data_IF_393950335236
#
_entry.id   IF_393950335236
#
_cell.length_a   1.000
_cell.length_b   1.000
_cell.length_c   1.000
_cell.angle_alpha   90.00
_cell.angle_beta   90.00
_cell.angle_gamma   90.00
#
_symmetry.space_group_name_H-M   'P 1'
#
loop_
_entity.id
_entity.type
_entity.pdbx_description
1 polymer ?
#
# COMPACT_ATOMS: atom_id res chain seq x y z
N UNK A 1 -4.20 -12.84 25.94
CA UNK A 1 -3.44 -12.52 25.71
C UNK A 1 -3.94 -11.78 24.21
N UNK A 2 -3.11 -10.73 23.08
CA UNK A 2 -3.52 -10.52 22.27
C UNK A 2 -2.53 -11.27 21.59
N UNK A 3 -3.06 -11.70 20.37
CA UNK A 3 -2.45 -12.85 19.72
C UNK A 3 -1.69 -11.90 18.97
N UNK A 4 -0.28 -11.66 19.09
CA UNK A 4 0.46 -10.95 18.25
C UNK A 4 1.18 -12.06 17.50
N UNK A 5 1.04 -12.90 17.22
CA UNK A 5 2.13 -13.88 15.96
C UNK A 5 1.06 -13.70 14.63
N UNK A 6 1.81 -13.32 13.77
CA UNK A 6 1.64 -13.25 12.59
C UNK A 6 1.48 -14.74 11.71
N UNK A 7 -0.23 -14.65 11.09
CA UNK A 7 -0.62 -16.29 10.35
C UNK A 7 -0.26 -15.68 9.13
N UNK A 8 -0.40 -16.67 8.14
CA UNK A 8 -0.42 -16.13 6.49
C UNK A 8 -1.04 -17.27 6.00
N UNK A 9 -1.97 -17.09 5.33
CA UNK A 9 -2.98 -17.89 4.57
C UNK A 9 -3.25 -17.61 2.80
N UNK A 10 -4.03 -18.35 2.19
CA UNK A 10 -4.79 -17.83 1.00
C UNK A 10 -6.05 -17.91 0.93
N UNK A 11 -6.84 -16.86 1.06
CA UNK A 11 -8.28 -17.15 0.37
C UNK A 11 -8.65 -17.61 -1.29
N UNK A 12 -9.55 -18.41 -1.89
CA UNK A 12 -10.07 -18.80 -2.80
C UNK A 12 -10.79 -17.73 -3.73
N UNK A 13 -9.85 -16.60 -4.21
CA UNK A 13 -11.24 -16.07 -4.90
C UNK A 13 -11.11 -15.81 -6.70
N UNK A 14 -11.88 -15.41 -7.29
CA UNK A 14 -12.30 -15.37 -8.89
C UNK A 14 -10.91 -15.04 -9.65
N UNK A 15 -9.68 -14.76 -9.54
CA UNK A 15 -8.19 -14.79 -10.06
C UNK A 15 -7.61 -15.54 -9.90
N UNK A 16 -8.21 -16.72 -8.61
CA UNK A 16 -7.11 -17.71 -7.86
C UNK A 16 -7.28 -17.22 -6.83
N UNK A 17 -5.87 -17.72 -6.31
CA UNK A 17 -5.50 -17.95 -5.07
C UNK A 17 -4.91 -16.32 -4.15
N UNK A 18 -5.28 -15.51 -3.76
CA UNK A 18 -4.92 -14.61 -2.62
C UNK A 18 -4.20 -14.75 -1.81
N UNK A 19 -3.08 -14.27 -1.62
CA UNK A 19 -1.94 -14.41 0.02
C UNK A 19 -2.25 -13.13 0.72
N UNK A 20 -2.79 -13.51 2.35
CA UNK A 20 -2.63 -12.69 3.01
C UNK A 20 -1.83 -12.80 4.34
N UNK A 21 -1.43 -11.76 4.96
CA UNK A 21 -0.60 -12.09 6.13
C UNK A 21 -2.00 -11.26 7.22
N UNK A 22 -1.99 -11.88 8.56
CA UNK A 22 -2.58 -11.32 9.84
C UNK A 22 -2.60 -11.97 11.05
N UNK A 23 -2.98 -10.94 11.85
CA UNK A 23 -2.35 -10.71 13.24
C UNK A 23 -3.61 -9.84 14.00
N UNK A 24 -3.61 -10.60 15.39
CA UNK A 24 -4.67 -9.52 16.33
C UNK A 24 -5.87 -10.55 16.30
N UNK A 25 -7.22 -10.06 17.41
CA UNK A 25 -7.99 -11.14 17.38
C UNK A 25 -8.97 -10.87 16.31
N UNK A 26 -9.86 -12.15 16.08
CA UNK A 26 -10.50 -12.26 14.97
C UNK A 26 -11.79 -11.11 15.37
N UNK A 27 -12.29 -11.47 16.82
CA UNK A 27 -13.43 -10.45 17.34
C UNK A 27 -13.45 -8.66 16.59
N UNK A 28 -12.23 -8.61 16.73
CA UNK A 28 -11.64 -6.81 16.75
C UNK A 28 -12.16 -6.52 15.63
N UNK A 29 -12.44 -5.13 15.32
CA UNK A 29 -12.12 -4.09 14.47
C UNK A 29 -11.14 -4.44 13.03
N UNK A 30 -11.42 -4.41 11.81
CA UNK A 30 -10.42 -4.71 11.02
C UNK A 30 -9.47 -3.61 10.30
N UNK A 31 -8.43 -3.92 10.03
CA UNK A 31 -7.34 -2.80 9.53
C UNK A 31 -6.56 -3.70 8.12
N UNK A 32 -7.12 -3.14 6.69
CA UNK A 32 -6.43 -3.67 5.73
C UNK A 32 -5.72 -3.03 5.55
N UNK A 33 -4.11 -3.56 4.39
CA UNK A 33 -3.11 -2.67 4.77
C UNK A 33 -2.85 -3.47 3.10
N UNK A 34 -2.75 -2.57 2.59
CA UNK A 34 -2.41 -2.87 0.66
C UNK A 34 -0.84 -1.94 0.65
N UNK A 35 -0.30 -2.73 0.63
CA UNK A 35 1.79 -2.34 -0.08
C UNK A 35 1.41 -1.32 -1.00
N UNK A 36 2.95 -0.98 -1.28
CA UNK A 36 3.25 -0.45 -2.48
C UNK A 36 4.04 -1.58 -3.38
N UNK A 37 4.15 -1.13 -4.65
CA UNK A 37 4.36 -2.15 -5.66
C UNK A 37 6.05 -1.96 -6.08
N UNK A 38 6.82 -2.92 -6.31
CA UNK A 38 6.62 -4.22 -6.28
C UNK A 38 6.89 -5.14 -5.41
N UNK A 39 6.48 -4.38 -3.41
CA UNK A 39 6.80 -4.95 -2.35
C UNK A 39 5.51 -6.30 -2.52
N UNK A 40 5.42 -6.88 -1.14
CA UNK A 40 4.41 -7.61 -0.74
C UNK A 40 3.80 -7.15 0.90
N UNK A 41 2.88 -8.16 1.52
CA UNK A 41 2.64 -7.74 3.22
C UNK A 41 3.95 -7.64 3.56
N UNK A 42 4.77 -8.19 3.03
CA UNK A 42 6.50 -8.20 4.37
C UNK A 42 6.58 -6.86 4.43
N UNK A 43 6.67 -5.67 3.78
CA UNK A 43 6.18 -4.52 3.91
C UNK A 43 5.62 -3.87 5.30
N UNK A 44 4.67 -4.78 5.79
CA UNK A 44 4.23 -4.16 6.98
C UNK A 44 4.17 -5.54 7.94
N UNK A 45 5.12 -6.21 8.16
CA UNK A 45 5.48 -7.17 8.81
C UNK A 45 5.95 -7.00 10.45
N UNK A 46 6.64 -5.83 10.22
CA UNK A 46 6.89 -4.83 11.68
C UNK A 46 5.22 -4.34 12.36
N UNK A 47 4.50 -3.68 11.52
CA UNK A 47 3.49 -2.70 11.94
C UNK A 47 2.42 -3.85 12.10
N UNK A 48 2.26 -5.05 11.42
CA UNK A 48 0.90 -6.02 11.86
C UNK A 48 0.79 -5.53 13.32
N UNK A 49 1.91 -6.66 14.09
CA UNK A 49 1.68 -6.86 15.69
C UNK A 49 1.61 -5.36 16.12
N UNK A 50 1.97 -4.60 15.21
CA UNK A 50 1.71 -2.95 16.60
C UNK A 50 0.16 -2.53 16.12
N UNK A 51 -0.27 -2.76 15.43
CA UNK A 51 -1.96 -2.92 15.20
C UNK A 51 -2.43 -3.81 15.86
N UNK A 52 -2.15 -4.98 15.61
CA UNK A 52 -3.22 -6.34 16.05
C UNK A 52 -3.12 -6.33 17.38
N UNK A 53 -2.43 -5.35 18.58
CA UNK A 53 -2.91 -5.17 19.81
C UNK A 53 -4.38 -4.64 20.18
N UNK A 54 -4.90 -4.03 19.04
CA UNK A 54 -5.88 -3.43 19.02
C UNK A 54 -6.95 -3.95 17.92
N UNK A 55 -6.43 -4.42 17.02
CA UNK A 55 -7.19 -4.47 15.29
C UNK A 55 -6.90 -5.69 15.05
N UNK A 56 -7.78 -6.42 14.31
CA UNK A 56 -7.56 -7.82 13.40
C UNK A 56 -6.99 -6.71 11.87
N UNK A 57 -5.56 -7.12 11.99
CA UNK A 57 -4.60 -6.47 11.01
C UNK A 57 -5.16 -7.86 9.51
N UNK A 58 -5.11 -7.27 8.48
CA UNK A 58 -5.05 -7.92 7.12
C UNK A 58 -3.78 -7.51 6.19
N UNK A 59 -2.80 -7.58 6.01
CA UNK A 59 -2.05 -7.24 4.89
C UNK A 59 -2.31 -8.09 3.60
N UNK A 60 -2.71 -7.93 2.68
CA UNK A 60 -3.01 -8.68 1.43
C UNK A 60 -1.87 -8.39 0.41
N UNK A 61 -1.28 -9.35 -0.02
CA UNK A 61 -0.83 -9.30 -0.84
C UNK A 61 -1.26 -8.95 -2.79
N UNK A 62 -0.96 -8.14 -2.83
CA UNK A 62 -1.59 -7.39 -4.40
C UNK A 62 -1.75 -8.16 -5.65
N UNK A 63 -2.91 -8.62 -6.22
CA UNK A 63 -2.72 -9.55 -7.33
C UNK A 63 -1.33 -9.27 -8.07
N UNK A 64 -0.58 -10.54 -8.67
CA UNK A 64 0.80 -10.73 -9.53
C UNK A 64 2.07 -10.39 -8.48
N UNK A 65 1.44 -9.49 -7.16
CA UNK A 65 2.56 -9.30 -6.08
C UNK A 65 3.16 -10.31 -5.27
N UNK A 66 4.05 -10.50 -4.75
CA UNK A 66 3.83 -11.47 -3.34
C UNK A 66 3.64 -12.80 -4.03
N UNK A 67 3.05 -13.45 -3.08
CA UNK A 67 2.29 -15.01 -3.18
C UNK A 67 0.99 -14.94 -3.64
N UNK A 68 0.49 -14.06 -4.14
CA UNK A 68 -0.91 -13.94 -4.93
C UNK A 68 -0.78 -14.09 -6.85
N UNK A 69 -1.95 -14.23 -6.66
CA UNK A 69 -2.03 -14.97 -8.35
C UNK A 69 -2.31 -13.63 -9.22
N UNK A 70 -2.21 -13.63 -10.05
CA UNK A 70 -1.97 -12.38 -11.10
C UNK A 70 -3.80 -12.47 -11.62
N UNK A 71 -3.92 -10.88 -12.23
CA UNK A 71 -5.03 -10.47 -12.32
C UNK A 71 -5.11 -11.08 -13.67
N UNK A 72 -6.24 -11.93 -13.96
CA UNK A 72 -6.89 -12.04 -15.49
C UNK A 72 -6.89 -11.24 -16.46
N UNK A 73 -6.66 -10.15 -16.55
CA UNK A 73 -7.26 -8.63 -17.47
C UNK A 73 -5.16 -8.33 -16.84
N UNK A 74 -5.08 -6.79 -17.81
CA UNK A 74 -4.01 -5.94 -17.57
C UNK A 74 -4.21 -5.44 -16.10
N UNK A 75 -2.92 -5.59 -15.55
CA UNK A 75 -3.12 -4.67 -14.05
C UNK A 75 -3.70 -3.08 -14.43
N UNK A 76 -4.66 -3.02 -13.25
CA UNK A 76 -5.34 -2.10 -13.03
C UNK A 76 -5.82 -1.30 -11.54
N UNK A 77 -5.36 -0.11 -10.86
CA UNK A 77 -6.27 -0.07 -9.80
C UNK A 77 -7.74 -0.26 -9.79
N UNK A 78 -8.88 -0.26 -10.60
CA UNK A 78 -9.88 -0.74 -10.22
C UNK A 78 -10.05 -2.42 -9.55
N UNK A 79 -9.16 -3.07 -10.88
CA UNK A 79 -9.04 -4.39 -10.38
C UNK A 79 -8.47 -4.65 -9.47
N UNK A 80 -7.92 -4.14 -8.78
CA UNK A 80 -7.21 -4.60 -7.60
C UNK A 80 -7.70 -4.12 -6.22
N UNK A 81 -8.49 -2.89 -6.50
CA UNK A 81 -9.66 -2.55 -5.61
C UNK A 81 -10.43 -4.01 -5.43
N UNK A 82 -11.16 -4.09 -6.54
CA UNK A 82 -12.09 -5.50 -6.38
C UNK A 82 -11.56 -6.46 -6.00
N UNK A 83 -10.85 -6.94 -6.25
CA UNK A 83 -10.19 -8.40 -5.14
C UNK A 83 -9.54 -7.99 -4.00
N UNK A 84 -9.19 -6.97 -3.66
CA UNK A 84 -9.72 -6.29 -2.32
C UNK A 84 -10.97 -6.33 -1.65
N UNK A 85 -11.45 -5.88 -2.08
CA UNK A 85 -13.70 -6.42 -1.78
C UNK A 85 -13.72 -7.78 -1.85
N UNK A 86 -13.42 -8.98 -2.90
CA UNK A 86 -13.77 -10.14 -3.16
C UNK A 86 -12.99 -10.59 -1.81
N UNK A 87 -11.83 -10.47 -1.22
CA UNK A 87 -11.45 -10.39 -0.09
C UNK A 87 -11.88 -10.22 1.48
N UNK A 88 -12.49 -9.12 1.51
CA UNK A 88 -13.11 -9.03 2.43
C UNK A 88 -14.30 -9.70 2.62
N UNK A 89 -15.15 -10.39 1.95
CA UNK A 89 -16.27 -11.19 1.34
C UNK A 89 -16.28 -12.42 1.79
N UNK A 90 -14.87 -13.49 1.26
CA UNK A 90 -14.44 -14.33 1.53
C UNK A 90 -14.09 -14.78 3.11
N UNK A 91 -13.65 -13.16 3.45
CA UNK A 91 -13.25 -13.23 5.11
C UNK A 91 -14.37 -12.80 6.67
N UNK A 92 -15.61 -12.98 5.41
CA UNK A 92 -17.08 -12.51 6.29
C UNK A 92 -16.43 -11.16 6.99
N UNK A 93 -15.50 -9.90 6.49
CA UNK A 93 -15.62 -9.03 6.70
C UNK A 93 -16.67 -7.84 6.24
N UNK A 94 -17.71 -7.43 6.88
CA UNK A 94 -18.50 -6.04 5.91
C UNK A 94 -17.86 -4.85 5.88
N UNK A 95 -16.85 -4.64 6.78
CA UNK A 95 -16.19 -3.19 6.75
C UNK A 95 -15.25 -3.15 7.46
N UNK A 96 -13.78 -2.40 6.22
CA UNK A 96 -12.95 -2.42 7.34
C UNK A 96 -12.34 -0.70 7.23
N UNK A 97 -11.21 -0.43 8.45
CA UNK A 97 -10.28 0.80 8.32
C UNK A 97 -8.95 0.35 6.96
N UNK A 98 -9.20 1.02 5.50
CA UNK A 98 -8.37 0.82 4.85
C UNK A 98 -7.22 1.79 5.00
N UNK A 99 -6.01 1.20 4.94
CA UNK A 99 -4.53 1.79 5.14
C UNK A 99 -3.62 1.61 3.74
N UNK A 100 -3.49 2.24 2.73
CA UNK A 100 -2.96 2.10 1.59
C UNK A 100 -1.69 2.66 1.66
N UNK A 101 -0.40 2.23 1.39
CA UNK A 101 1.28 3.01 0.69
C UNK A 101 1.48 3.26 -0.71
N UNK A 102 1.51 4.12 -1.01
CA UNK A 102 1.97 4.52 -2.55
C UNK A 102 1.14 3.82 -3.20
N UNK A 103 1.32 2.89 -4.25
CA UNK A 103 0.76 2.23 -4.80
C UNK A 103 -0.91 1.73 -3.78
N UNK A 104 -0.57 1.05 -2.95
CA UNK A 104 -1.75 0.73 -2.21
C UNK A 104 -2.73 1.68 -1.60
N UNK A 105 -1.81 2.76 -1.62
CA UNK A 105 -2.80 4.09 -0.99
C UNK A 105 -4.06 4.26 -2.25
N UNK A 106 -3.33 4.32 -3.64
CA UNK A 106 -4.10 4.55 -5.15
C UNK A 106 -5.13 3.24 -4.90
N UNK A 107 -4.94 2.48 -4.64
CA UNK A 107 -5.63 1.45 -4.48
C UNK A 107 -6.53 1.61 -3.34
N UNK A 108 -6.19 2.15 -2.19
CA UNK A 108 -7.39 2.33 -0.83
C UNK A 108 -7.66 3.43 -0.73
N UNK A 109 -7.50 4.33 -1.90
CA UNK A 109 -8.47 5.76 -2.53
C UNK A 109 -10.06 5.50 -3.44
N UNK A 110 -9.49 4.27 -4.13
CA UNK A 110 -10.39 3.83 -5.56
C UNK A 110 -11.60 3.08 -4.71
N UNK A 111 -10.98 2.09 -3.47
CA UNK A 111 -12.15 0.97 -2.65
C UNK A 111 -12.87 2.36 -1.97
N UNK A 112 -11.95 3.44 -1.48
CA UNK A 112 -13.00 4.53 -0.70
C UNK A 112 -14.09 4.93 -1.53
N UNK A 113 -13.92 5.55 -2.53
CA UNK A 113 -14.58 5.79 -3.71
C UNK A 113 -15.58 5.04 -4.25
N UNK A 114 -15.26 4.30 -4.80
CA UNK A 114 -16.52 3.10 -5.62
C UNK A 114 -16.71 2.14 -4.42
N UNK A 115 -16.28 1.51 -3.26
CA UNK A 115 -16.88 0.53 -2.51
C UNK A 115 -17.32 1.16 -1.25
N UNK A 116 -17.86 2.36 -0.98
CA UNK A 116 -17.67 3.34 0.17
C UNK A 116 -18.36 3.22 1.58
N UNK A 117 -19.19 2.15 1.51
CA UNK A 117 -19.41 0.68 2.20
C UNK A 117 -18.82 0.03 3.19
N UNK A 118 -18.06 -0.41 2.68
CA UNK A 118 -17.22 -1.37 2.24
C UNK A 118 -15.78 -0.59 3.84
N UNK A 119 -15.41 0.45 3.52
CA UNK A 119 -14.70 1.36 4.06
C UNK A 119 -14.78 2.42 5.35
N UNK A 120 -14.60 1.63 6.35
CA UNK A 120 -14.78 2.34 7.59
C UNK A 120 -14.09 3.64 7.91
N UNK A 121 -12.74 3.94 7.34
CA UNK A 121 -11.89 5.03 7.41
C UNK A 121 -10.90 4.88 6.21
N UNK A 122 -10.07 5.53 5.83
CA UNK A 122 -9.07 5.82 5.02
C UNK A 122 -7.64 6.44 5.67
N UNK A 123 -6.94 5.63 5.50
CA UNK A 123 -4.97 6.46 5.43
C UNK A 123 -4.52 6.13 4.41
N UNK A 124 -3.57 7.17 3.74
CA UNK A 124 -3.14 7.52 2.91
C UNK A 124 -1.71 7.72 2.89
N UNK A 125 -0.95 6.53 2.84
CA UNK A 125 0.60 7.01 3.26
C UNK A 125 1.09 6.75 2.00
N UNK A 126 1.91 8.28 1.80
CA UNK A 126 2.81 8.63 0.74
C UNK A 126 2.37 8.17 -0.65
N UNK A 127 1.04 9.01 -0.41
CA UNK A 127 -0.01 8.21 -1.88
C UNK A 127 0.28 9.71 -2.52
N UNK A 128 0.82 9.23 -4.04
CA UNK A 128 1.08 10.40 -5.13
C UNK A 128 -0.36 10.60 -5.88
N UNK A 129 -0.62 11.97 -5.75
CA UNK A 129 -2.07 12.41 -6.80
C UNK A 129 -2.17 12.59 -7.99
N UNK A 130 -2.67 11.56 -8.64
CA UNK A 130 -2.22 10.85 -10.08
C UNK A 130 -3.92 11.71 -10.86
N UNK A 131 -3.05 12.99 -10.82
CA UNK A 131 -4.12 13.55 -11.90
C UNK A 131 -3.15 13.96 -13.40
N UNK A 132 -4.24 14.48 -14.49
CA UNK A 132 -3.23 15.03 -15.83
C UNK A 132 -1.96 15.01 -16.11
N UNK A 133 -1.49 16.02 -14.54
CA UNK A 133 -0.16 16.31 -14.80
C UNK A 133 0.76 15.38 -14.28
N UNK A 134 0.58 14.71 -13.34
CA UNK A 134 1.35 13.33 -13.20
C UNK A 134 1.54 12.30 -14.02
N UNK A 135 0.18 12.29 -14.90
CA UNK A 135 0.61 11.22 -15.80
C UNK A 135 1.07 12.12 -16.91
N UNK A 136 0.94 12.71 -17.79
CA UNK A 136 2.24 13.13 -18.23
C UNK A 136 2.92 13.47 -18.01
N UNK A 137 3.49 13.87 -16.79
CA UNK A 137 4.80 13.86 -16.77
C UNK A 137 5.58 12.53 -16.41
N UNK A 138 4.80 11.64 -15.99
CA UNK A 138 4.90 9.77 -15.63
C UNK A 138 5.53 9.10 -16.75
N UNK A 139 4.82 9.66 -18.07
CA UNK A 139 5.07 9.23 -19.50
C UNK A 139 6.66 9.73 -20.27
N UNK A 140 6.80 10.76 -19.82
CA UNK A 140 8.36 11.67 -19.69
C UNK A 140 9.26 10.44 -19.15
N UNK A 141 8.89 10.06 -18.31
CA UNK A 141 10.27 9.42 -17.61
C UNK A 141 10.82 7.98 -18.06
N UNK A 142 11.65 6.81 -17.26
CA UNK A 142 12.13 6.28 -17.74
C UNK A 142 11.21 5.03 -16.67
N UNK A 143 11.37 3.73 -17.10
CA UNK A 143 10.94 2.92 -16.13
C UNK A 143 11.90 3.07 -14.62
N UNK A 144 10.75 2.46 -13.52
CA UNK A 144 11.50 3.00 -12.38
C UNK A 144 12.16 1.99 -11.80
N UNK A 145 11.74 0.54 -12.14
CA UNK A 145 12.07 -1.09 -11.28
C UNK A 145 12.58 -1.78 -12.70
N UNK A 146 11.88 -1.83 -13.97
CA UNK A 146 12.70 -2.75 -14.77
C UNK A 146 14.43 -2.79 -15.05
N UNK A 147 14.48 -3.61 -15.11
CA UNK A 147 16.03 -4.11 -15.61
C UNK A 147 15.95 -5.25 -16.37
N UNK A 148 16.95 -5.25 -16.94
CA UNK A 148 17.05 -6.56 -17.77
C UNK A 148 17.87 -7.81 -17.64
N UNK A 149 17.13 -8.62 -17.27
CA UNK A 149 17.80 -10.01 -16.66
C UNK A 149 19.03 -10.35 -17.29
N UNK A 150 20.20 -10.44 -16.52
CA UNK A 150 21.52 -11.07 -17.15
C UNK A 150 21.78 -12.11 -16.51
N UNK A 151 22.31 -13.21 -17.46
CA UNK A 151 23.09 -14.37 -17.19
C UNK A 151 23.70 -14.55 -15.55
N UNK A 152 24.80 -13.32 -15.64
CA UNK A 152 25.92 -13.01 -14.46
C UNK A 152 25.33 -12.54 -13.51
N UNK A 153 23.39 -12.41 -13.28
CA UNK A 153 23.07 -11.69 -11.97
C UNK A 153 23.35 -9.95 -11.58
N UNK A 154 24.33 -9.36 -13.01
CA UNK A 154 24.46 -7.77 -12.81
C UNK A 154 23.18 -7.10 -12.69
N UNK A 155 22.10 -7.10 -13.33
CA UNK A 155 20.76 -7.14 -13.16
C UNK A 155 19.92 -6.83 -11.84
N UNK A 156 20.32 -7.97 -10.31
CA UNK A 156 20.10 -7.24 -9.78
C UNK A 156 20.50 -6.20 -8.89
N UNK A 157 22.02 -6.10 -9.10
CA UNK A 157 22.43 -5.16 -8.94
C UNK A 157 22.15 -4.06 -9.22
N UNK A 158 21.99 -4.08 -10.36
CA UNK A 158 21.24 -2.87 -11.32
C UNK A 158 19.90 -1.66 -10.23
N UNK A 159 19.24 -2.76 -9.93
CA UNK A 159 17.81 -2.73 -9.09
C UNK A 159 18.05 -2.73 -8.17
N UNK A 160 18.98 -2.67 -7.03
CA UNK A 160 19.37 -2.21 -5.75
C UNK A 160 19.94 -0.77 -6.41
N UNK A 161 21.01 -0.57 -6.86
CA UNK A 161 21.35 0.60 -7.32
C UNK A 161 20.66 1.72 -7.45
N UNK A 162 19.27 1.37 -8.08
CA UNK A 162 18.54 2.22 -8.39
C UNK A 162 17.15 2.66 -7.46
N UNK A 163 17.13 1.86 -6.24
CA UNK A 163 16.67 1.95 -5.18
C UNK A 163 17.62 2.63 -4.13
N UNK A 164 18.59 2.76 -3.95
CA UNK A 164 19.81 2.86 -2.94
C UNK A 164 19.00 4.20 -2.25
N UNK A 165 19.24 4.96 -3.32
CA UNK A 165 18.85 6.39 -3.10
C UNK A 165 17.75 6.87 -2.43
N UNK A 166 16.89 5.96 -2.29
CA UNK A 166 15.16 6.12 -1.58
C UNK A 166 15.32 5.76 -0.65
N UNK A 167 16.36 5.12 -0.26
CA UNK A 167 15.95 4.05 1.64
C UNK A 167 17.00 4.39 1.65
N UNK A 168 16.94 4.23 3.50
CA UNK A 168 17.71 4.66 4.26
C UNK A 168 19.13 4.36 4.22
N UNK A 169 20.38 4.85 4.61
CA UNK A 169 21.64 4.63 4.66
C UNK A 169 21.73 3.60 5.63
N UNK A 170 22.65 2.76 5.61
CA UNK A 170 22.96 1.90 6.42
C UNK A 170 21.51 0.30 6.78
N UNK A 171 20.69 0.97 6.03
CA UNK A 171 19.78 -0.26 6.28
C UNK A 171 19.45 -1.14 4.53
N UNK A 172 20.66 -2.19 4.67
CA UNK A 172 20.58 -2.93 3.78
C UNK A 172 19.57 -4.00 3.81
N UNK A 173 19.11 -4.19 4.80
CA UNK A 173 18.03 -5.55 4.81
C UNK A 173 16.60 -4.84 4.15
N UNK A 174 16.44 -3.70 4.37
CA UNK A 174 15.28 -3.13 3.75
C UNK A 174 15.44 -3.21 1.88
N UNK A 175 16.70 -2.72 1.34
CA UNK A 175 16.69 -3.10 -0.15
C UNK A 175 16.92 -4.58 -0.61
N UNK A 176 17.31 -5.69 0.77
CA UNK A 176 17.21 -7.38 0.56
C UNK A 176 16.13 -7.37 0.53
N UNK A 177 15.12 -6.94 1.10
CA UNK A 177 13.67 -7.27 0.95
C UNK A 177 13.25 -6.78 -0.24
N UNK A 178 13.42 -5.32 -0.76
CA UNK A 178 12.88 -5.06 -1.74
C UNK A 178 13.06 -5.70 -3.04
N UNK A 179 14.62 -6.22 -2.89
CA UNK A 179 14.92 -7.43 -3.88
C UNK A 179 14.13 -8.67 -3.96
N UNK A 180 13.84 -8.96 -2.82
CA UNK A 180 13.61 -10.16 -2.96
C UNK A 180 12.04 -10.18 -3.04
N UNK A 181 11.12 -9.31 -3.25
CA UNK A 181 9.51 -9.10 -3.14
C UNK A 181 9.67 -8.74 -4.94
N UNK A 182 10.74 -8.06 -5.14
CA UNK A 182 11.21 -7.83 -6.95
C UNK A 182 11.04 -8.83 -7.50
N UNK A 183 11.94 -9.79 -6.92
CA UNK A 183 11.63 -11.13 -7.85
C UNK A 183 11.03 -12.22 -7.85
N UNK A 184 9.51 -12.15 -6.33
CA UNK A 184 8.49 -12.67 -6.61
C UNK A 184 7.81 -12.49 -7.40
N UNK A 185 7.60 -11.17 -8.30
CA UNK A 185 6.60 -10.54 -9.32
C UNK A 185 5.77 -11.57 -10.62
N UNK A 186 4.96 -11.99 -10.55
CA UNK A 186 4.66 -12.56 -11.37
C UNK A 186 3.51 -12.15 -12.59
N UNK A 187 3.89 -10.74 -12.81
CA UNK A 187 3.38 -9.95 -14.00
C UNK A 187 4.80 -8.95 -14.12
N UNK A 188 4.78 -8.25 -15.01
CA UNK A 188 6.04 -7.30 -15.61
C UNK A 188 6.31 -6.76 -14.03
N UNK A 189 7.71 -5.66 -13.33
CA UNK A 189 7.46 -5.53 -12.47
C UNK A 189 6.83 -3.64 -12.54
N UNK A 190 7.40 -3.26 -13.62
CA UNK A 190 6.28 -2.05 -14.04
C UNK A 190 4.86 -2.13 -13.89
N UNK A 191 4.34 -3.20 -13.70
CA UNK A 191 2.37 -3.43 -13.63
C UNK A 191 2.55 -2.51 -12.63
N UNK A 192 2.41 -2.35 -11.70
CA UNK A 192 2.49 -1.46 -10.47
C UNK A 192 2.13 0.20 -11.18
N UNK A 193 3.37 0.60 -11.32
CA UNK A 193 3.74 1.71 -11.85
C UNK A 193 3.18 2.31 -12.86
N UNK A 194 2.86 1.49 -13.93
CA UNK A 194 1.61 1.83 -15.09
C UNK A 194 0.29 1.77 -14.89
N UNK A 195 -0.30 1.07 -13.67
CA UNK A 195 -1.35 1.51 -13.32
C UNK A 195 -1.57 2.58 -12.72
N UNK A 196 -0.87 2.77 -12.07
CA UNK A 196 -0.62 4.05 -10.72
C UNK A 196 -0.47 5.39 -12.06
N UNK A 197 0.58 5.37 -13.23
CA UNK A 197 -0.06 5.68 -14.01
C UNK A 197 -0.59 6.52 -14.94
N UNK A 198 -1.28 5.55 -15.09
CA UNK A 198 -2.62 5.41 -16.16
C UNK A 198 -3.96 5.76 -14.81
N UNK A 199 -3.97 5.57 -14.16
CA UNK A 199 -5.55 5.94 -13.23
C UNK A 199 -5.67 7.34 -13.24
N UNK A 200 -6.79 7.80 -13.07
CA UNK A 200 -7.85 8.75 -12.74
C UNK A 200 -8.19 9.70 -11.79
N UNK A 201 -7.32 9.88 -10.31
CA UNK A 201 -7.34 9.93 -9.45
C UNK A 201 -8.59 11.25 -9.31
N UNK A 202 -8.84 12.25 -9.93
CA UNK A 202 -8.99 12.99 -10.20
C UNK A 202 -10.76 13.29 -10.25
N UNK A 203 -11.00 12.00 -10.89
CA UNK A 203 -12.25 11.44 -11.21
C UNK A 203 -13.31 10.79 -10.13
N UNK A 204 -12.27 10.65 -9.09
CA UNK A 204 -12.83 9.34 -8.15
C UNK A 204 -12.83 9.90 -6.83
N UNK A 205 -12.06 11.05 -6.43
CA UNK A 205 -11.47 11.59 -5.16
C UNK A 205 -12.22 12.48 -4.37
N UNK A 206 -13.37 12.83 -5.44
CA UNK A 206 -14.50 13.65 -5.00
C UNK A 206 -15.42 13.15 -3.97
N UNK A 207 -15.40 11.06 -4.50
CA UNK A 207 -16.17 10.58 -3.60
C UNK A 207 -15.89 9.82 -2.49
N UNK A 208 -15.25 10.11 -1.97
CA UNK A 208 -14.65 9.97 -0.79
C UNK A 208 -15.16 10.82 0.01
N UNK A 209 -15.99 10.31 1.37
CA UNK A 209 -16.51 10.35 2.60
C UNK A 209 -16.04 10.15 3.49
N UNK A 210 -15.55 9.24 3.82
CA UNK A 210 -14.76 8.46 4.91
C UNK A 210 -13.85 9.18 5.44
N UNK A 211 -13.42 9.24 6.99
CA UNK A 211 -12.96 9.83 7.85
C UNK A 211 -11.11 9.33 7.34
N UNK A 212 -10.58 10.79 6.67
CA UNK A 212 -9.19 10.23 6.34
C UNK A 212 -7.87 10.72 6.76
N UNK A 213 -6.90 9.91 7.41
CA UNK A 213 -5.36 10.44 7.51
C UNK A 213 -4.64 10.60 6.11
N UNK A 214 -3.74 11.34 6.44
CA UNK A 214 -2.92 11.58 5.18
C UNK A 214 -1.50 11.17 5.94
N UNK A 215 -0.75 10.35 5.95
CA UNK A 215 0.59 10.06 6.05
C UNK A 215 1.75 10.54 5.37
N UNK A 216 2.33 11.29 5.67
CA UNK A 216 3.53 11.94 4.71
C UNK A 216 4.93 11.70 5.33
N UNK A 217 5.76 10.49 4.71
CA UNK A 217 6.77 10.70 4.85
C UNK A 217 7.96 11.81 4.13
N UNK A 218 8.69 12.11 5.04
CA UNK A 218 9.16 14.19 4.86
C UNK A 218 9.98 13.85 3.67
N UNK A 219 10.97 12.93 3.13
CA UNK A 219 11.85 12.59 2.76
C UNK A 219 11.51 11.63 1.92
N UNK A 220 10.47 11.09 1.30
CA UNK A 220 9.98 10.81 0.29
C UNK A 220 9.91 11.61 -0.59
N UNK A 221 10.73 11.80 -2.01
CA UNK A 221 10.76 13.00 -3.27
C UNK A 221 9.59 12.53 -3.79
N UNK A 222 9.01 11.19 -4.22
CA UNK A 222 7.71 10.80 -4.88
C UNK A 222 6.42 11.67 -4.70
N UNK A 223 6.56 11.22 -3.28
CA UNK A 223 5.01 11.38 -3.04
C UNK A 223 4.80 12.49 -1.46
N UNK A 224 5.51 13.06 -0.87
CA UNK A 224 5.89 14.06 -0.53
C UNK A 224 5.43 15.15 -0.91
N UNK A 225 5.87 15.31 -2.15
CA UNK A 225 5.15 16.82 -3.09
C UNK A 225 3.60 16.85 -3.44
N UNK A 226 3.02 15.45 -3.14
CA UNK A 226 1.39 15.53 -3.43
C UNK A 226 0.45 15.76 -2.16
N UNK A 227 1.24 16.05 -1.26
CA UNK A 227 0.17 16.23 -0.05
C UNK A 227 -0.62 17.68 0.17
N UNK A 228 -0.26 18.82 -0.65
CA UNK A 228 -0.87 19.64 -0.52
C UNK A 228 -2.11 19.66 -2.08
N UNK A 229 -1.90 18.58 -2.70
CA UNK A 229 -2.86 18.51 -3.61
C UNK A 229 -4.08 17.70 -3.01
N UNK A 230 -3.40 16.53 -2.50
CA UNK A 230 -4.16 15.39 -2.21
C UNK A 230 -5.41 15.85 -0.81
N UNK A 231 -4.63 17.31 0.11
CA UNK A 231 -5.31 18.27 0.87
C UNK A 231 -6.30 19.17 0.45
N UNK A 232 -6.10 19.33 -0.71
CA UNK A 232 -6.90 20.57 -1.28
C UNK A 232 -8.38 19.41 -1.89
N UNK A 233 -8.16 18.63 -2.39
CA UNK A 233 -9.42 17.57 -2.86
C UNK A 233 -10.12 16.87 -1.51
N UNK A 234 -9.41 16.65 -0.08
CA UNK A 234 -9.81 16.13 0.96
C UNK A 234 -9.58 17.12 2.36
N UNK A 235 -10.35 18.44 2.23
CA UNK A 235 -10.10 19.10 3.04
C UNK A 235 -10.64 18.38 4.48
N UNK A 236 -11.48 18.25 4.57
CA UNK A 236 -11.19 17.32 6.35
C UNK A 236 -10.62 16.43 6.46
N UNK A 237 -9.54 15.64 5.82
CA UNK A 237 -8.33 14.73 6.23
C UNK A 237 -7.69 15.04 7.08
N UNK A 238 -7.87 14.44 7.95
CA UNK A 238 -5.84 14.90 8.80
C UNK A 238 -4.70 14.85 8.50
N UNK A 239 -3.36 15.22 9.03
CA UNK A 239 -2.28 15.26 8.54
C UNK A 239 -1.02 14.91 9.37
N UNK A 240 -0.65 13.47 9.23
CA UNK A 240 0.37 13.35 9.74
C UNK A 240 1.79 13.40 8.97
N UNK A 241 2.87 14.38 9.88
CA UNK A 241 4.21 14.31 8.79
C UNK A 241 4.73 13.27 9.79
N UNK A 242 5.73 12.16 8.90
CA UNK A 242 6.73 11.32 10.20
C UNK A 242 8.28 12.04 9.18
N UNK A 243 8.99 12.83 9.80
CA UNK A 243 10.47 13.57 9.97
C UNK A 243 11.20 12.11 9.77
N UNK A 244 12.18 12.56 8.96
CA UNK A 244 13.33 11.19 8.09
C UNK A 244 12.85 9.77 7.58
N UNK A 245 11.09 9.72 7.35
CA UNK A 245 10.63 8.84 6.74
C UNK A 245 10.72 9.08 5.11
N UNK A 246 11.43 7.96 4.72
CA UNK A 246 11.67 7.61 2.99
C UNK A 246 10.91 6.90 2.49
N UNK A 247 11.30 6.42 1.36
CA UNK A 247 9.88 5.78 0.56
C UNK A 247 9.57 4.13 0.89
N UNK A 248 10.09 3.10 1.80
CA UNK A 248 9.63 2.28 3.01
C UNK A 248 8.94 2.76 3.76
N UNK A 249 8.52 3.47 4.10
CA UNK A 249 7.78 3.79 5.36
C UNK A 249 7.09 3.42 6.38
N UNK A 250 6.88 2.23 6.38
CA UNK A 250 5.99 1.28 7.16
C UNK A 250 7.16 0.10 7.62
N UNK A 251 8.26 0.05 6.74
CA UNK A 251 9.35 -1.02 6.74
C UNK A 251 10.69 -0.24 7.55
N UNK A 252 10.64 1.26 7.45
CA UNK A 252 12.07 1.73 7.74
C UNK A 252 11.32 2.39 9.33
N UNK A 253 10.05 2.86 9.29
CA UNK A 253 10.00 3.57 10.58
C UNK A 253 8.35 2.64 11.50
N UNK A 254 8.40 1.46 11.80
CA UNK A 254 6.87 0.74 11.87
C UNK A 254 6.40 1.33 12.95
N UNK A 255 7.19 1.58 14.10
CA UNK A 255 6.60 1.97 15.21
C UNK A 255 5.83 3.36 14.87
N UNK A 256 6.59 4.45 14.34
CA UNK A 256 5.71 5.83 13.65
C UNK A 256 4.26 5.67 12.88
N UNK A 257 4.85 5.15 12.02
CA UNK A 257 3.59 4.50 10.81
C UNK A 257 2.80 4.21 12.19
N UNK A 258 2.20 3.23 13.03
CA UNK A 258 1.74 2.10 13.53
C UNK A 258 0.94 3.32 14.81
N UNK A 259 1.93 4.08 15.32
CA UNK A 259 1.48 5.68 16.22
C UNK A 259 0.32 6.27 15.23
N UNK A 260 0.47 6.78 14.30
CA UNK A 260 0.41 7.88 13.55
C UNK A 260 -1.09 6.92 12.93
N UNK A 261 -1.09 5.43 12.65
CA UNK A 261 -2.52 5.18 12.54
C UNK A 261 -3.31 4.77 13.57
N UNK A 262 -2.89 4.52 15.14
CA UNK A 262 -3.61 4.12 15.76
C UNK A 262 -4.05 5.48 16.25
N UNK A 263 -3.26 6.61 16.38
CA UNK A 263 -3.92 7.63 17.46
C UNK A 263 -5.16 8.39 16.32
N UNK A 264 -4.88 8.33 14.64
CA UNK A 264 -6.12 8.67 13.97
C UNK A 264 -7.13 7.66 14.25
N UNK A 265 -7.28 6.25 14.50
CA UNK A 265 -8.12 5.61 14.58
C UNK A 265 -8.95 5.42 16.21
N UNK A 266 -8.32 6.12 16.77
CA UNK A 266 -8.55 5.97 18.58
C UNK A 266 -9.51 7.63 18.47
N UNK A 267 -9.06 8.90 18.04
CA UNK A 267 -10.13 9.82 17.77
C UNK A 267 -11.10 9.88 17.15
N UNK A 268 -11.33 8.54 16.02
CA UNK A 268 -12.76 7.91 15.54
C UNK A 268 -13.72 7.41 16.46
N UNK A 269 -13.18 7.06 17.49
CA UNK A 269 -13.94 5.91 18.34
C UNK A 269 -14.50 7.04 19.55
N UNK A 270 -13.84 8.26 19.62
CA UNK A 270 -14.40 9.29 20.48
C UNK A 270 -15.72 10.44 20.04
N UNK A 271 -15.47 10.18 18.29
CA UNK A 271 -16.39 11.58 18.07
C UNK A 271 -17.72 10.42 17.38
#
# INVERSE_FOLDING_TARGET
MPITQISRAFADLSIGQVHYASCGSMAAPVVLLLHQTPRSWLEYHEVLPLLGVRFRTIAMDTPGFGDSAPLHAPASIEGWAAVAVELLDALSIAQAHVVGHHTGGVIALHLAAAHASRVASLVLSSTPFTNEAFRRARRERPPIDAVEPSEDGSHLAALWQRRQSFYPSGRRDLLEAFVGDALKVKVDVEAGHRAVASYRMEDHIGRVTQPTLLIRAVDDPFAAPHLPELQAQLPQAQVAEIAGGMVPLPDQMPEAFAQAVLGFLDGLALA
#
